data_IF_610390556891
#
_entry.id   IF_610390556891
#
_cell.length_a   1.000
_cell.length_b   1.000
_cell.length_c   1.000
_cell.angle_alpha   90.00
_cell.angle_beta   90.00
_cell.angle_gamma   90.00
#
_symmetry.space_group_name_H-M   'P 1'
#
loop_
_entity.id
_entity.type
_entity.pdbx_description
1 polymer ?
#
# COMPACT_ATOMS: atom_id res chain seq x y z
N UNK A 1 29.26 12.59 45.38
CA UNK A 1 29.29 12.05 43.72
C UNK A 1 27.81 11.30 43.35
N UNK A 2 26.86 12.22 42.56
CA UNK A 2 25.14 12.10 42.66
C UNK A 2 25.25 11.77 41.18
N UNK A 3 24.92 10.33 40.54
CA UNK A 3 25.17 10.18 39.16
C UNK A 3 23.28 10.57 38.62
N UNK A 4 22.90 11.61 38.32
CA UNK A 4 21.94 12.17 37.69
C UNK A 4 22.07 10.75 36.40
N UNK A 5 21.21 10.22 36.70
CA UNK A 5 20.64 9.36 35.35
C UNK A 5 19.47 9.87 34.23
N UNK A 6 20.24 10.46 33.29
CA UNK A 6 19.20 11.00 32.56
C UNK A 6 18.60 10.15 31.63
N UNK A 7 17.34 9.62 31.63
CA UNK A 7 16.29 8.82 30.82
C UNK A 7 16.34 9.84 29.76
N UNK A 8 16.68 9.29 28.70
CA UNK A 8 16.39 9.65 27.05
C UNK A 8 15.11 9.35 26.85
N UNK A 9 13.82 10.13 27.13
CA UNK A 9 12.87 9.81 26.19
C UNK A 9 12.92 8.85 25.32
N UNK A 10 12.17 7.92 25.19
CA UNK A 10 12.37 7.06 23.49
C UNK A 10 11.83 8.33 23.09
N UNK A 11 12.10 8.61 21.73
CA UNK A 11 11.38 9.12 20.56
C UNK A 11 10.31 8.23 20.02
N UNK A 12 9.10 8.62 20.41
CA UNK A 12 7.86 7.39 19.98
C UNK A 12 7.89 7.61 18.63
N UNK A 13 7.99 6.80 17.77
CA UNK A 13 7.82 6.95 16.50
C UNK A 13 6.32 7.45 16.23
N UNK A 14 6.12 8.51 15.15
CA UNK A 14 4.27 8.68 15.12
C UNK A 14 3.72 7.41 14.82
N UNK A 15 2.24 7.39 15.25
CA UNK A 15 1.50 6.32 15.06
C UNK A 15 1.40 6.41 13.54
N UNK A 16 1.10 5.48 12.88
CA UNK A 16 0.49 5.33 11.41
C UNK A 16 -0.83 5.42 11.41
N UNK A 17 -1.87 5.83 10.72
CA UNK A 17 -2.99 6.32 10.54
C UNK A 17 -3.89 4.74 10.73
N UNK A 18 -3.17 3.95 9.61
CA UNK A 18 -4.29 2.37 9.60
C UNK A 18 -4.19 1.83 11.38
N UNK A 19 -3.25 1.95 12.06
CA UNK A 19 -2.89 1.73 13.28
C UNK A 19 -3.85 1.99 13.72
N UNK A 20 -4.12 3.27 13.81
CA UNK A 20 -4.90 4.10 14.54
C UNK A 20 -6.33 3.23 14.39
N UNK A 21 -6.70 3.76 13.23
CA UNK A 21 -7.94 2.56 12.91
C UNK A 21 -8.54 1.40 13.34
N UNK A 22 -7.11 0.77 13.56
CA UNK A 22 -7.32 -0.73 13.87
C UNK A 22 -7.51 -1.00 15.20
N UNK A 23 -6.27 0.11 16.04
CA UNK A 23 -6.67 0.37 17.57
C UNK A 23 -8.49 0.63 17.98
N UNK A 24 -9.02 1.32 17.08
CA UNK A 24 -10.33 1.67 17.89
C UNK A 24 -11.53 1.55 16.90
N UNK A 25 -11.18 0.04 16.20
CA UNK A 25 -11.92 -0.27 15.35
C UNK A 25 -12.88 0.43 14.57
N UNK A 26 -12.05 1.30 14.30
CA UNK A 26 -12.90 2.71 13.07
C UNK A 26 -12.64 1.43 11.51
N UNK A 27 -13.75 0.94 11.13
CA UNK A 27 -13.84 0.21 9.66
C UNK A 27 -14.60 1.16 8.94
N UNK A 28 -14.35 2.43 8.92
CA UNK A 28 -14.73 3.22 7.54
C UNK A 28 -13.71 4.35 7.54
N UNK A 29 -13.23 4.97 6.75
CA UNK A 29 -12.25 6.46 6.68
C UNK A 29 -11.66 6.55 5.72
N UNK A 30 -10.82 7.81 5.42
CA UNK A 30 -9.42 7.69 4.66
C UNK A 30 -8.72 6.78 4.84
N UNK A 31 -7.56 6.33 3.63
CA UNK A 31 -6.39 5.57 3.96
C UNK A 31 -5.47 6.45 3.51
N UNK A 32 -4.64 6.47 4.14
CA UNK A 32 -3.33 7.81 4.33
C UNK A 32 -2.29 7.07 4.96
N UNK A 33 -0.91 7.32 3.35
CA UNK A 33 0.21 7.13 3.44
C UNK A 33 1.24 7.66 3.79
N UNK A 34 1.99 7.25 5.04
CA UNK A 34 3.30 7.81 5.41
C UNK A 34 4.18 7.49 4.56
N UNK A 35 4.88 8.25 3.59
CA UNK A 35 6.79 8.26 2.55
C UNK A 35 7.63 8.33 3.67
N UNK A 36 8.38 7.90 3.37
CA UNK A 36 10.14 7.78 3.81
C UNK A 36 10.30 9.50 4.21
N UNK A 37 10.87 10.00 5.17
CA UNK A 37 11.33 11.22 5.19
C UNK A 37 12.25 11.10 4.24
N UNK A 38 13.28 10.38 3.29
CA UNK A 38 14.11 10.72 2.32
C UNK A 38 13.43 9.96 1.09
N UNK A 39 12.35 9.91 0.64
CA UNK A 39 11.82 9.82 -0.29
C UNK A 39 11.96 10.62 -1.25
N UNK A 40 12.54 10.16 -2.70
CA UNK A 40 12.86 10.74 -3.94
C UNK A 40 11.49 11.02 -4.36
N UNK A 41 11.81 12.67 -5.38
CA UNK A 41 10.79 12.67 -6.08
C UNK A 41 10.34 11.37 -7.10
N UNK A 42 10.73 10.84 -7.07
CA UNK A 42 10.11 9.47 -8.44
C UNK A 42 9.57 8.63 -7.56
N UNK A 43 9.61 8.37 -5.70
CA UNK A 43 8.84 7.29 -5.41
C UNK A 43 7.80 8.30 -4.45
N UNK A 44 7.65 9.91 -5.11
CA UNK A 44 6.66 10.71 -4.07
C UNK A 44 5.80 10.40 -5.70
N UNK A 45 6.03 10.51 -6.83
CA UNK A 45 5.03 10.19 -7.75
C UNK A 45 4.76 8.99 -7.77
N UNK A 46 5.32 7.77 -7.38
CA UNK A 46 4.59 6.55 -7.79
C UNK A 46 3.61 6.29 -6.37
N UNK A 47 3.98 6.99 -5.52
CA UNK A 47 2.68 6.86 -4.66
C UNK A 47 1.53 7.99 -4.61
N UNK A 48 1.41 8.45 -5.69
CA UNK A 48 0.18 9.66 -6.03
C UNK A 48 -0.30 8.89 -7.30
N UNK A 49 0.50 7.91 -8.09
CA UNK A 49 0.03 6.98 -8.98
C UNK A 49 -0.94 6.07 -7.77
N UNK A 50 -0.27 5.46 -6.97
CA UNK A 50 -1.38 4.74 -6.61
C UNK A 50 -2.43 5.58 -5.68
N UNK A 51 -2.31 6.54 -5.01
CA UNK A 51 -3.49 6.91 -4.54
C UNK A 51 -4.31 7.06 -5.74
N UNK A 52 -4.05 7.91 -6.70
CA UNK A 52 -4.86 8.12 -7.74
C UNK A 52 -5.92 6.82 -8.57
N UNK A 53 -5.11 6.08 -8.63
CA UNK A 53 -5.67 4.55 -9.25
C UNK A 53 -6.43 4.40 -8.30
N UNK A 54 -6.49 4.02 -6.60
CA UNK A 54 -7.01 3.41 -5.83
C UNK A 54 -8.13 4.70 -6.01
N UNK A 55 -8.25 5.52 -5.80
CA UNK A 55 -9.57 6.19 -6.02
C UNK A 55 -10.25 6.20 -6.77
N UNK A 56 -9.17 6.35 -8.10
CA UNK A 56 -10.61 5.94 -9.62
C UNK A 56 -10.92 4.11 -9.26
N UNK A 57 -10.48 3.29 -8.88
CA UNK A 57 -10.63 1.94 -8.28
C UNK A 57 -11.89 2.44 -7.39
N UNK A 58 -12.15 3.32 -6.96
CA UNK A 58 -12.88 3.28 -5.71
C UNK A 58 -14.44 4.08 -6.22
N UNK A 59 -14.07 5.13 -7.29
CA UNK A 59 -15.46 5.81 -7.80
C UNK A 59 -15.89 4.60 -9.01
N UNK A 60 -15.26 3.40 -9.83
CA UNK A 60 -15.42 2.82 -10.48
C UNK A 60 -16.30 1.58 -9.61
N UNK A 61 -16.20 1.48 -8.49
CA UNK A 61 -16.83 0.52 -7.42
C UNK A 61 -15.86 -0.63 -7.76
N UNK A 62 -14.95 -0.93 -8.12
CA UNK A 62 -14.35 -2.15 -8.43
C UNK A 62 -13.60 -2.38 -6.98
N UNK A 63 -13.34 -1.78 -5.68
CA UNK A 63 -12.55 -2.02 -4.72
C UNK A 63 -13.52 -3.36 -4.03
N UNK A 64 -12.83 -4.34 -3.21
CA UNK A 64 -13.83 -5.58 -2.69
C UNK A 64 -14.63 -4.95 -1.72
N UNK A 65 -16.42 -5.49 -1.74
CA UNK A 65 -17.71 -4.94 -1.52
C UNK A 65 -17.52 -5.42 0.10
N UNK A 66 -16.58 -6.27 0.51
CA UNK A 66 -16.30 -6.34 2.28
C UNK A 66 -15.00 -5.65 2.58
N UNK A 67 -14.92 -4.61 2.04
CA UNK A 67 -12.90 -3.51 2.42
C UNK A 67 -12.49 -4.46 2.20
N UNK A 68 -11.08 -3.90 3.11
CA UNK A 68 -10.13 -4.72 2.90
C UNK A 68 -9.93 -5.78 3.33
N UNK A 69 -9.52 -6.58 2.21
CA UNK A 69 -9.00 -8.33 2.64
C UNK A 69 -8.22 -8.75 2.77
N UNK A 70 -7.75 -9.51 3.83
CA UNK A 70 -6.50 -10.07 4.02
C UNK A 70 -6.11 -10.97 2.84
N UNK A 71 -4.98 -10.86 2.17
CA UNK A 71 -4.12 -11.56 1.30
C UNK A 71 -3.34 -13.04 1.98
N UNK A 72 -3.96 -13.76 1.98
CA UNK A 72 -3.21 -15.39 2.44
C UNK A 72 -3.67 -16.38 1.55
N UNK A 73 -3.42 -17.29 1.84
CA UNK A 73 -3.65 -18.60 0.94
C UNK A 73 -3.52 -18.44 -0.23
N UNK A 74 -4.25 -19.22 -1.17
CA UNK A 74 -5.37 -19.00 -2.51
C UNK A 74 -4.71 -17.67 -3.52
N UNK A 75 -5.66 -16.89 -2.80
CA UNK A 75 -5.15 -15.35 -2.91
C UNK A 75 -3.90 -14.58 -3.29
N UNK A 76 -2.89 -14.86 -2.11
CA UNK A 76 -1.79 -14.59 -2.45
C UNK A 76 -1.18 -15.23 -3.40
N UNK A 77 -1.07 -16.38 -3.62
CA UNK A 77 -0.24 -17.27 -4.77
C UNK A 77 -1.21 -17.08 -6.27
N UNK A 78 -1.96 -16.55 -6.40
CA UNK A 78 -2.93 -16.20 -7.51
C UNK A 78 -2.27 -14.76 -7.78
N UNK A 79 -1.83 -13.96 -6.93
CA UNK A 79 -1.40 -12.06 -7.23
C UNK A 79 0.10 -12.46 -7.53
N UNK A 80 0.62 -13.34 -6.95
CA UNK A 80 2.15 -13.78 -7.11
C UNK A 80 2.02 -14.14 -8.27
N UNK A 81 1.90 -14.88 -8.94
CA UNK A 81 1.63 -15.53 -10.43
C UNK A 81 0.71 -13.97 -11.66
N UNK A 82 -0.01 -13.60 -11.43
CA UNK A 82 -0.37 -12.50 -11.98
C UNK A 82 0.83 -11.45 -12.08
N UNK A 83 1.19 -10.98 -11.18
CA UNK A 83 2.79 -10.35 -11.07
C UNK A 83 3.16 -10.45 -12.32
N UNK A 84 4.02 -12.39 -12.06
CA UNK A 84 4.61 -12.76 -13.07
C UNK A 84 4.10 -12.88 -14.29
N UNK A 85 2.88 -12.86 -14.80
CA UNK A 85 2.28 -12.48 -16.03
C UNK A 85 2.39 -11.45 -16.48
N UNK A 86 2.46 -10.42 -15.61
CA UNK A 86 2.40 -9.08 -16.50
C UNK A 86 3.98 -9.16 -16.54
N UNK A 87 4.73 -9.49 -15.81
CA UNK A 87 6.34 -9.40 -16.10
C UNK A 87 6.56 -9.78 -17.31
N UNK A 88 5.89 -10.94 -17.39
CA UNK A 88 6.26 -11.91 -19.16
C UNK A 88 5.80 -11.04 -20.41
N UNK A 89 4.46 -10.34 -19.90
CA UNK A 89 3.54 -9.47 -21.18
C UNK A 89 4.66 -8.50 -21.05
N UNK A 90 4.96 -7.87 -19.94
CA UNK A 90 5.98 -6.47 -20.76
C UNK A 90 7.13 -6.86 -21.36
N UNK A 91 8.25 -8.08 -21.09
CA UNK A 91 8.78 -8.23 -21.54
C UNK A 91 8.78 -8.63 -23.11
N UNK A 92 7.76 -9.47 -23.52
CA UNK A 92 7.47 -9.73 -24.40
C UNK A 92 6.86 -8.55 -25.81
N UNK A 93 6.71 -7.55 -24.84
CA UNK A 93 6.07 -6.46 -25.68
C UNK A 93 7.52 -5.15 -25.54
N UNK A 94 8.62 -5.70 -25.38
CA UNK A 94 10.20 -5.32 -25.45
C UNK A 94 10.09 -3.90 -24.32
N UNK A 95 9.43 -3.89 -23.21
CA UNK A 95 9.27 -3.28 -22.24
C UNK A 95 8.99 -3.77 -20.46
N UNK A 96 10.47 -4.70 -20.40
CA UNK A 96 10.45 -4.96 -19.41
C UNK A 96 10.69 -4.24 -17.97
N UNK A 97 10.05 -4.66 -16.78
CA UNK A 97 10.06 -3.67 -15.22
C UNK A 97 11.31 -3.23 -15.37
N UNK A 98 12.75 -4.46 -15.96
CA UNK A 98 13.89 -3.95 -14.89
C UNK A 98 14.49 -4.14 -13.46
N UNK A 99 14.79 -2.81 -13.00
CA UNK A 99 15.06 -3.46 -11.30
C UNK A 99 13.62 -2.52 -10.60
N UNK A 100 12.34 -2.12 -10.97
CA UNK A 100 11.14 -1.83 -10.87
C UNK A 100 10.41 -3.20 -10.65
N UNK A 101 9.29 -3.33 -9.66
CA UNK A 101 8.25 -3.92 -9.89
C UNK A 101 6.63 -3.96 -10.43
N UNK A 102 6.30 -5.18 -10.87
CA UNK A 102 4.68 -4.75 -11.67
C UNK A 102 3.94 -4.61 -10.04
N UNK A 103 3.76 -3.02 -9.78
CA UNK A 103 3.11 -3.45 -8.41
C UNK A 103 1.15 -3.01 -9.05
N UNK A 104 0.29 -3.52 -7.65
CA UNK A 104 -0.70 -3.72 -7.99
C UNK A 104 -1.31 -2.52 -7.72
N UNK A 105 -2.34 -1.84 -8.58
CA UNK A 105 -2.78 -0.40 -8.52
C UNK A 105 -4.52 -0.72 -8.76
N UNK A 106 -5.21 -0.63 -7.37
CA UNK A 106 -4.22 -0.57 -6.32
C UNK A 106 -3.97 -2.20 -5.92
N UNK A 107 -3.74 -2.44 -4.63
CA UNK A 107 -3.01 -3.12 -3.69
C UNK A 107 -4.18 -4.42 -3.98
N UNK A 108 -4.00 -5.36 -3.73
CA UNK A 108 -4.93 -6.96 -3.84
C UNK A 108 -5.77 -6.86 -2.59
N UNK A 109 -5.13 -6.06 -1.37
CA UNK A 109 -5.84 -6.22 -0.44
C UNK A 109 -7.21 -5.55 -0.38
N UNK A 110 -7.13 -4.16 -1.58
CA UNK A 110 -8.41 -3.48 -1.53
C UNK A 110 -9.34 -3.63 -2.49
N UNK A 111 -9.22 -4.53 -3.54
CA UNK A 111 -10.16 -5.24 -4.16
C UNK A 111 -10.61 -6.43 -4.31
N UNK A 112 -9.17 -7.30 -3.70
CA UNK A 112 -9.97 -8.68 -3.07
C UNK A 112 -9.50 -9.30 -4.42
N UNK A 113 -8.96 -9.28 -5.67
CA UNK A 113 -8.98 -10.17 -6.43
C UNK A 113 -7.42 -10.44 -7.06
N UNK A 114 -6.64 -11.25 -7.48
CA UNK A 114 -5.49 -11.18 -7.64
C UNK A 114 -4.86 -10.18 -9.19
N UNK A 115 -5.70 -10.18 -9.74
CA UNK A 115 -5.90 -9.23 -11.15
C UNK A 115 -5.85 -7.84 -10.75
N UNK A 116 -5.17 -7.04 -10.38
CA UNK A 116 -6.05 -5.45 -10.53
C UNK A 116 -6.20 -4.63 -11.19
N UNK A 117 -6.88 -4.19 -11.08
CA UNK A 117 -7.66 -3.19 -12.24
C UNK A 117 -6.50 -2.20 -12.96
N UNK A 118 -5.28 -1.94 -12.49
CA UNK A 118 -3.99 -1.65 -13.55
C UNK A 118 -2.74 -2.02 -12.72
N UNK A 119 -1.80 -1.86 -13.79
CA UNK A 119 -0.60 -2.06 -12.99
C UNK A 119 0.44 -0.51 -13.04
N UNK A 120 1.52 -0.51 -11.91
CA UNK A 120 2.77 0.45 -12.00
C UNK A 120 3.82 -0.03 -11.85
N UNK A 121 4.65 1.17 -12.10
CA UNK A 121 5.85 0.94 -11.99
C UNK A 121 7.10 1.24 -11.26
N UNK A 122 6.87 0.78 -9.92
CA UNK A 122 7.20 1.37 -8.48
C UNK A 122 8.37 1.08 -8.67
N UNK A 123 9.35 1.49 -7.58
CA UNK A 123 10.97 1.10 -6.81
C UNK A 123 10.43 -0.23 -6.08
N UNK A 124 11.01 -0.87 -5.55
CA UNK A 124 10.86 -1.58 -4.58
C UNK A 124 10.32 -1.16 -3.13
N UNK A 125 11.38 -0.48 -2.72
CA UNK A 125 11.23 0.49 -1.65
C UNK A 125 9.39 1.32 -1.82
N UNK A 126 8.86 2.10 -2.57
CA UNK A 126 7.82 2.42 -2.17
C UNK A 126 6.65 1.44 -2.15
N UNK A 127 6.71 0.73 -3.09
CA UNK A 127 6.08 -1.12 -3.23
C UNK A 127 5.44 -1.20 -1.77
N UNK A 128 6.70 -1.85 -1.05
CA UNK A 128 6.94 -2.33 0.05
C UNK A 128 6.19 -1.21 1.51
N UNK A 129 6.63 -0.36 1.21
CA UNK A 129 6.31 0.57 2.18
C UNK A 129 4.64 0.83 2.33
N UNK A 130 3.83 1.06 0.83
CA UNK A 130 2.25 1.02 0.26
C UNK A 130 1.44 -0.26 0.98
N UNK A 131 2.19 -1.21 1.00
CA UNK A 131 1.81 -2.58 1.16
C UNK A 131 1.77 -2.80 2.89
N UNK A 132 2.83 -2.69 3.26
CA UNK A 132 2.75 -2.42 5.03
C UNK A 132 2.19 -1.36 5.65
N UNK A 133 2.08 -0.60 5.18
CA UNK A 133 0.97 0.25 5.69
C UNK A 133 -0.53 0.00 4.94
N UNK A 134 -0.93 -0.56 4.06
CA UNK A 134 -2.38 -1.00 4.08
C UNK A 134 -2.58 -2.16 5.11
N UNK A 135 -1.49 -3.09 5.13
CA UNK A 135 -1.46 -4.18 6.34
C UNK A 135 -2.05 -3.80 7.90
N UNK A 136 -1.91 -2.44 7.96
CA UNK A 136 -2.24 -1.96 9.26
C UNK A 136 -3.66 -1.14 9.53
N UNK A 137 -4.27 -1.63 8.79
CA UNK A 137 -5.91 -1.10 8.82
C UNK A 137 -6.37 -1.93 9.00
N UNK A 138 -7.68 -2.46 9.81
CA UNK A 138 -8.58 -3.45 9.87
C UNK A 138 -8.90 -4.19 8.88
N UNK A 139 -9.39 -5.91 8.62
CA UNK A 139 -9.94 -6.24 7.86
C UNK A 139 -11.29 -5.99 7.84
N UNK A 140 -12.14 -5.90 6.59
CA UNK A 140 -13.27 -5.20 6.46
C UNK A 140 -13.37 -4.04 6.74
N UNK A 141 -12.10 -2.84 6.62
CA UNK A 141 -11.89 -1.40 6.40
C UNK A 141 -12.41 -1.05 5.25
N UNK A 142 -12.87 0.10 5.00
CA UNK A 142 -13.55 0.93 3.87
C UNK A 142 -13.57 1.94 3.75
N UNK A 143 -12.26 1.97 2.52
CA UNK A 143 -12.00 3.48 2.40
C UNK A 143 -13.23 4.49 1.94
N UNK A 144 -12.81 5.47 2.08
CA UNK A 144 -13.23 6.67 1.47
C UNK A 144 -12.65 7.44 0.39
N UNK A 145 -11.41 7.77 0.63
CA UNK A 145 -10.26 8.59 -0.14
C UNK A 145 -8.92 7.52 0.31
N UNK A 146 -7.90 7.81 -0.69
CA UNK A 146 -6.60 7.06 -0.74
C UNK A 146 -5.69 8.76 -0.53
N UNK A 147 -4.64 9.10 0.10
CA UNK A 147 -4.34 10.00 0.06
C UNK A 147 -2.47 9.84 0.87
N UNK A 148 -1.47 10.58 0.40
CA UNK A 148 -0.29 10.62 0.76
C UNK A 148 -0.61 11.53 2.39
N UNK A 149 0.29 11.07 3.54
CA UNK A 149 -0.12 12.06 4.49
C UNK A 149 0.71 13.37 4.34
N UNK A 150 0.41 14.38 4.71
CA UNK A 150 1.49 15.70 4.49
C UNK A 150 1.79 16.02 5.63
#
# INVERSE_FOLDING_TARGET
MSFLRYSKRAHKTPVKHGTVMKRYKIMRGPVEFRLPKDATPDEVRQAQEYCDYANKALKEGKLSPTGRVKVSGKLKDDKEDAAERERQRAEAAGNPYGPRVAAHLPDTTWVGVPEPPGWGRHTNRINSVLGSQSGLYPEGYRPTEFRIET
#
